data_IF_506240682018
#
_entry.id   IF_506240682018
#
_cell.length_a   1.000
_cell.length_b   1.000
_cell.length_c   1.000
_cell.angle_alpha   90.00
_cell.angle_beta   90.00
_cell.angle_gamma   90.00
#
_symmetry.space_group_name_H-M   'P 1'
#
loop_
_entity.id
_entity.type
_entity.pdbx_description
1 polymer ?
#
# COMPACT_ATOMS: atom_id res chain seq x y z
N UNK A 1 17.00 -7.19 -14.26
CA UNK A 1 16.97 -8.25 -13.14
C UNK A 1 15.33 -7.79 -12.85
N UNK A 2 14.27 -8.62 -13.05
CA UNK A 2 12.90 -8.69 -12.87
C UNK A 2 13.09 -8.68 -11.17
N UNK A 3 13.15 -8.13 -10.45
CA UNK A 3 12.11 -8.50 -8.85
C UNK A 3 11.38 -9.13 -8.44
N UNK A 4 11.00 -10.76 -8.32
CA UNK A 4 9.72 -11.15 -7.92
C UNK A 4 8.89 -10.89 -7.08
N UNK A 5 8.41 -9.77 -6.39
CA UNK A 5 7.43 -10.02 -5.68
C UNK A 5 6.14 -10.37 -4.87
N UNK A 6 5.78 -10.79 -3.91
CA UNK A 6 4.80 -11.40 -3.77
C UNK A 6 3.27 -10.55 -3.54
N UNK A 7 2.01 -10.88 -4.07
CA UNK A 7 1.28 -10.00 -3.74
C UNK A 7 0.97 -9.37 -2.36
N UNK A 8 1.55 -9.99 -1.06
CA UNK A 8 1.21 -9.62 0.14
C UNK A 8 2.21 -8.37 0.11
N UNK A 9 3.57 -8.53 -0.49
CA UNK A 9 4.77 -7.38 -0.14
C UNK A 9 4.13 -6.19 -1.14
N UNK A 10 3.84 -6.43 -2.25
CA UNK A 10 3.38 -5.11 -3.10
C UNK A 10 1.94 -4.58 -2.36
N UNK A 11 0.91 -5.00 -1.58
CA UNK A 11 0.65 -4.52 -0.68
C UNK A 11 0.54 -4.18 0.41
N UNK A 12 1.76 -4.69 1.43
CA UNK A 12 2.92 -3.58 2.21
C UNK A 12 3.75 -3.04 1.59
N UNK A 13 4.08 -2.70 0.24
CA UNK A 13 4.48 -1.35 -0.21
C UNK A 13 3.84 -0.48 -0.41
N UNK A 14 2.58 -0.83 -1.01
CA UNK A 14 1.83 0.48 -1.40
C UNK A 14 0.74 1.09 0.36
N UNK A 15 0.89 0.27 1.33
CA UNK A 15 0.28 0.68 2.59
C UNK A 15 1.23 1.94 3.45
N UNK A 16 2.74 0.97 2.96
CA UNK A 16 3.53 1.84 3.65
C UNK A 16 4.09 2.95 2.67
N UNK A 17 4.03 3.21 1.76
CA UNK A 17 3.85 4.55 0.76
C UNK A 17 3.36 5.46 1.65
N UNK A 18 2.06 5.04 1.64
CA UNK A 18 0.62 6.03 2.18
C UNK A 18 1.09 6.11 3.34
N UNK A 19 1.76 5.50 4.44
CA UNK A 19 1.53 6.11 5.76
C UNK A 19 2.48 7.19 5.79
N UNK A 20 4.07 6.43 5.15
CA UNK A 20 5.11 7.31 5.18
C UNK A 20 4.76 8.28 4.48
N UNK A 21 4.06 9.13 3.45
CA UNK A 21 3.76 10.37 2.88
C UNK A 21 3.26 11.04 3.91
N UNK A 22 4.09 11.88 4.33
CA UNK A 22 3.52 12.67 5.46
C UNK A 22 3.06 14.40 5.12
N UNK A 23 3.65 14.70 3.62
CA UNK A 23 4.04 16.19 3.52
C UNK A 23 2.56 16.30 3.01
N UNK A 24 1.74 15.70 2.97
CA UNK A 24 0.52 16.18 2.41
C UNK A 24 -0.62 15.04 3.31
N UNK A 25 -0.76 15.87 4.25
CA UNK A 25 -2.19 15.03 5.30
C UNK A 25 -3.73 14.29 4.12
N UNK A 26 -3.53 15.06 2.90
CA UNK A 26 -5.00 14.62 1.91
C UNK A 26 -4.49 13.14 1.36
N UNK A 27 -3.17 12.85 1.35
CA UNK A 27 -2.97 11.55 1.11
C UNK A 27 -1.81 11.46 -0.43
N UNK A 28 -1.69 10.34 -0.93
CA UNK A 28 -0.94 9.93 -1.86
C UNK A 28 -1.91 9.71 -3.41
N UNK A 29 -1.05 10.58 -4.23
CA UNK A 29 -1.91 10.13 -5.25
C UNK A 29 -1.70 8.81 -6.75
N UNK A 30 -2.28 8.24 -7.39
CA UNK A 30 -2.40 7.04 -8.20
C UNK A 30 -0.60 6.69 -8.55
N UNK A 31 -0.55 8.31 -9.07
CA UNK A 31 0.71 8.01 -9.79
C UNK A 31 2.20 7.95 -9.32
N UNK A 32 1.81 9.00 -7.69
CA UNK A 32 2.77 8.86 -6.74
C UNK A 32 3.13 7.46 -6.64
N UNK A 33 1.83 6.63 -6.66
CA UNK A 33 1.65 5.19 -5.83
C UNK A 33 2.38 4.35 -6.65
N UNK A 34 2.12 5.01 -8.39
CA UNK A 34 2.55 3.71 -9.32
C UNK A 34 4.34 3.72 -9.10
N UNK A 35 4.62 5.07 -8.84
CA UNK A 35 6.19 5.18 -8.88
C UNK A 35 6.58 4.96 -7.74
N UNK A 36 6.50 4.75 -6.82
CA UNK A 36 6.80 4.55 -5.57
C UNK A 36 6.90 3.09 -5.13
N UNK A 37 5.39 2.26 -5.85
CA UNK A 37 5.41 0.83 -5.53
C UNK A 37 5.93 -0.11 -6.76
N UNK A 38 6.40 0.88 -8.09
CA UNK A 38 6.83 0.11 -9.18
C UNK A 38 5.91 -0.84 -9.28
N UNK A 39 4.46 -0.42 -9.81
CA UNK A 39 3.65 -1.63 -9.97
C UNK A 39 2.77 -0.48 -11.31
N UNK A 40 2.29 -1.78 -12.47
CA UNK A 40 1.42 -1.00 -13.70
C UNK A 40 0.27 -0.61 -13.15
N UNK A 41 0.06 0.64 -13.86
CA UNK A 41 -1.47 1.38 -13.66
C UNK A 41 -2.59 0.44 -13.48
N UNK A 42 -2.60 -0.47 -14.31
CA UNK A 42 -3.74 -1.37 -13.83
C UNK A 42 -4.24 -2.54 -12.87
N UNK A 43 -2.58 -2.68 -12.57
CA UNK A 43 -2.72 -3.48 -11.49
C UNK A 43 -2.93 -2.73 -9.87
N UNK A 44 -2.35 -1.49 -9.75
CA UNK A 44 -2.52 -0.96 -8.51
C UNK A 44 -3.83 -0.28 -8.76
N UNK A 45 -4.68 0.23 -9.70
CA UNK A 45 -6.39 -0.19 -10.03
C UNK A 45 -7.05 -0.42 -9.32
N UNK A 46 -6.79 -2.16 -9.74
CA UNK A 46 -7.12 -3.29 -8.68
C UNK A 46 -7.04 -2.77 -7.37
N UNK A 47 -6.20 -3.35 -7.31
CA UNK A 47 -5.30 -3.17 -5.99
C UNK A 47 -6.15 -2.37 -4.83
N UNK A 48 -6.49 -1.12 -5.64
CA UNK A 48 -6.38 -0.01 -4.44
C UNK A 48 -7.98 -0.23 -4.24
N UNK A 49 -8.68 -0.54 -5.02
CA UNK A 49 -10.06 -1.00 -4.96
C UNK A 49 -10.59 -1.96 -3.82
N UNK A 50 -9.66 -2.81 -3.90
CA UNK A 50 -9.89 -3.89 -2.94
C UNK A 50 -9.59 -3.16 -1.68
N UNK A 51 -8.37 -2.65 -1.30
CA UNK A 51 -7.77 -1.84 -0.02
C UNK A 51 -9.04 -0.72 0.85
N UNK A 52 -9.55 -0.15 -0.41
CA UNK A 52 -10.38 1.01 -0.24
C UNK A 52 -11.49 0.06 0.24
N UNK A 53 -11.98 -0.84 -0.44
CA UNK A 53 -13.27 -1.80 -0.04
C UNK A 53 -13.04 -1.93 1.12
N UNK A 54 -12.30 -3.07 1.39
CA UNK A 54 -11.73 -3.74 2.61
C UNK A 54 -11.18 -2.58 4.11
N UNK A 55 -11.50 -1.21 3.92
CA UNK A 55 -11.01 -0.73 4.46
C UNK A 55 -10.10 -0.04 4.93
N UNK A 56 -9.03 -0.53 4.68
CA UNK A 56 -7.33 -0.32 4.55
C UNK A 56 -6.82 0.70 3.93
N UNK A 57 -7.49 1.34 3.19
CA UNK A 57 -7.62 2.46 2.23
C UNK A 57 -8.57 3.60 2.56
N UNK A 58 -8.22 5.02 2.87
CA UNK A 58 -9.81 6.12 2.49
C UNK A 58 -8.90 6.48 0.91
N UNK A 59 -10.37 6.43 0.38
CA UNK A 59 -10.19 7.44 -0.66
C UNK A 59 -10.79 8.43 -0.37
N UNK A 60 -9.67 9.75 -0.41
CA UNK A 60 -9.72 11.41 -0.40
C UNK A 60 -10.29 12.16 -1.78
N UNK A 61 -11.51 12.91 -2.07
CA UNK A 61 -11.21 13.97 -3.24
C UNK A 61 -11.11 14.77 -2.86
N UNK A 62 -10.18 15.59 -3.27
CA UNK A 62 -9.41 17.08 -2.94
C UNK A 62 -9.38 17.36 -4.28
N UNK A 63 -9.89 18.65 -4.41
CA UNK A 63 -9.44 19.71 -5.78
C UNK A 63 -9.33 18.85 -6.94
N UNK A 64 -10.30 18.28 -7.10
CA UNK A 64 -10.26 17.51 -8.81
C UNK A 64 -9.19 16.40 -8.83
N UNK A 65 -8.86 16.69 -7.65
CA UNK A 65 -7.67 15.39 -7.42
C UNK A 65 -8.18 13.65 -6.20
N UNK A 66 -7.78 12.55 -6.84
CA UNK A 66 -8.17 11.68 -5.89
C UNK A 66 -7.06 11.12 -5.68
N UNK A 67 -6.82 11.09 -3.75
CA UNK A 67 -5.56 10.36 -3.51
C UNK A 67 -5.93 9.51 -2.24
N UNK A 68 -5.33 8.56 -1.65
CA UNK A 68 -5.33 7.46 -1.18
C UNK A 68 -4.69 7.31 0.47
N UNK A 69 -5.66 7.59 1.38
CA UNK A 69 -4.60 7.80 2.73
C UNK A 69 -5.54 6.36 3.55
N UNK A 70 -4.28 6.33 4.36
CA UNK A 70 -4.09 5.20 4.74
C UNK A 70 -5.32 5.31 6.17
N UNK A 71 -6.26 3.76 6.73
CA UNK A 71 -6.66 4.03 7.56
C UNK A 71 -5.87 3.65 9.52
N UNK A 72 -6.68 3.93 9.96
CA UNK A 72 -6.28 2.83 11.25
C UNK A 72 -6.00 1.38 11.15
N UNK A 73 -6.92 0.86 10.58
CA UNK A 73 -7.14 -0.12 10.33
C UNK A 73 -6.57 -0.93 9.28
N UNK A 74 -6.20 -0.06 8.20
CA UNK A 74 -4.35 -0.21 7.31
C UNK A 74 -3.47 -0.43 7.96
N UNK A 75 -3.03 0.74 8.87
CA UNK A 75 -1.71 0.79 9.58
C UNK A 75 -1.54 -0.50 10.60
N UNK A 76 -3.34 -0.84 11.12
CA UNK A 76 -2.72 -2.26 12.19
C UNK A 76 -2.53 -3.49 11.12
N UNK A 77 -3.05 -3.53 10.32
CA UNK A 77 -2.38 -4.45 8.97
C UNK A 77 -1.69 -4.24 8.50
N UNK A 78 -0.84 -3.50 8.10
CA UNK A 78 0.51 -3.04 8.03
C UNK A 78 1.27 -3.85 8.84
N UNK A 79 1.32 -2.83 10.03
CA UNK A 79 1.61 -3.05 11.45
C UNK A 79 2.45 -5.22 11.62
N UNK A 80 0.47 -5.74 11.62
CA UNK A 80 0.57 -7.40 11.40
C UNK A 80 1.61 -7.87 10.78
N UNK A 81 1.32 -6.96 9.22
CA UNK A 81 2.12 -7.87 8.11
C UNK A 81 3.74 -7.91 8.53
N UNK A 82 4.02 -6.99 9.13
CA UNK A 82 5.74 -6.53 9.11
C UNK A 82 5.65 -7.53 9.93
N UNK A 83 5.40 -7.54 11.30
CA UNK A 83 5.32 -8.63 12.29
C UNK A 83 5.98 -10.17 11.81
N UNK A 84 4.28 -10.53 10.76
CA UNK A 84 4.57 -11.28 10.35
C UNK A 84 5.42 -11.87 9.30
N UNK A 85 5.96 -10.78 8.39
CA UNK A 85 6.68 -11.04 7.23
C UNK A 85 8.30 -11.32 8.06
N UNK A 86 8.36 -10.58 9.58
CA UNK A 86 9.86 -10.78 9.47
C UNK A 86 10.08 -12.04 10.81
N UNK A 87 9.02 -12.54 11.07
CA UNK A 87 8.71 -13.70 11.75
C UNK A 87 9.10 -15.10 10.78
N UNK A 88 8.12 -14.78 9.24
CA UNK A 88 8.60 -15.53 8.29
C UNK A 88 9.92 -15.83 7.76
N UNK A 89 10.74 -14.61 7.84
CA UNK A 89 12.06 -14.62 7.29
C UNK A 89 12.76 -15.32 8.32
N UNK A 90 12.95 -15.70 9.19
CA UNK A 90 13.76 -16.42 10.57
C UNK A 90 13.24 -18.12 9.79
N UNK A 91 12.57 -18.50 9.36
CA UNK A 91 12.13 -19.57 8.57
C UNK A 91 12.55 -20.08 6.80
N UNK A 92 13.19 -18.95 6.81
CA UNK A 92 13.40 -18.66 5.26
C UNK A 92 12.31 -18.64 4.18
N UNK A 93 11.64 -17.89 4.75
CA UNK A 93 10.14 -17.91 3.93
C UNK A 93 9.47 -16.64 3.84
N UNK A 94 9.25 -16.47 2.52
CA UNK A 94 8.98 -14.68 1.87
C UNK A 94 7.04 -14.65 1.58
N UNK A 95 6.90 -13.38 2.10
CA UNK A 95 4.87 -13.80 2.26
C UNK A 95 5.02 -12.27 1.69
#
# INVERSE_FOLDING_TARGET
MVEYRTHMKIIGDILSTTRDDLQDDEGATVTYLIRKANVSHSRISRILRVLVSQGLLEKVDSQGSRKYKISQTGREFLQAYHKFSGFATNFGLTI
#
